data_IF_288696217422
#
_entry.id   IF_288696217422
#
_cell.length_a   1.000
_cell.length_b   1.000
_cell.length_c   1.000
_cell.angle_alpha   90.00
_cell.angle_beta   90.00
_cell.angle_gamma   90.00
#
_symmetry.space_group_name_H-M   'P 1'
#
loop_
_entity.id
_entity.type
_entity.pdbx_description
1 polymer ?
#
# COMPACT_ATOMS: atom_id res chain seq x y z
N UNK A 1 -24.49 -4.46 -20.64
CA UNK A 1 -23.52 -4.65 -22.23
C UNK A 1 -22.69 -5.17 -22.19
N UNK A 2 -22.31 -6.32 -23.29
CA UNK A 2 -20.87 -6.98 -23.08
C UNK A 2 -20.12 -6.33 -24.32
N UNK A 3 -19.42 -5.56 -23.87
CA UNK A 3 -18.28 -5.08 -24.67
C UNK A 3 -16.82 -5.41 -24.99
N UNK A 4 -16.16 -5.19 -25.84
CA UNK A 4 -14.79 -6.41 -26.42
C UNK A 4 -13.66 -5.01 -26.46
N UNK A 5 -12.88 -4.94 -25.97
CA UNK A 5 -11.69 -3.84 -25.82
C UNK A 5 -10.99 -4.71 -25.60
N UNK A 6 -9.84 -4.54 -26.91
CA UNK A 6 -8.12 -4.79 -27.58
C UNK A 6 -7.12 -4.51 -26.95
N UNK A 7 -6.71 -4.67 -25.96
CA UNK A 7 -5.38 -4.26 -25.13
C UNK A 7 -4.44 -4.55 -25.57
N UNK A 8 -3.00 -3.94 -25.41
CA UNK A 8 -1.84 -4.17 -26.09
C UNK A 8 -1.22 -5.54 -24.69
N UNK A 9 -0.50 -6.69 -25.49
CA UNK A 9 -0.35 -7.85 -24.73
C UNK A 9 0.57 -7.81 -23.01
N UNK A 10 0.98 -6.61 -23.94
CA UNK A 10 2.30 -6.26 -22.21
C UNK A 10 1.19 -5.89 -21.00
N UNK A 11 -0.30 -4.61 -21.49
CA UNK A 11 -1.04 -4.27 -20.68
C UNK A 11 -2.00 -5.85 -19.68
N UNK A 12 -2.44 -6.55 -20.82
CA UNK A 12 -3.09 -8.35 -20.06
C UNK A 12 -2.13 -8.54 -19.27
N UNK A 13 -1.30 -8.70 -19.64
CA UNK A 13 0.36 -9.18 -18.84
C UNK A 13 0.39 -8.92 -17.54
N UNK A 14 0.69 -7.80 -17.51
CA UNK A 14 0.46 -6.95 -16.38
C UNK A 14 -0.27 -6.88 -15.10
N UNK A 15 -1.83 -6.52 -16.36
CA UNK A 15 -3.03 -6.83 -15.13
C UNK A 15 -3.39 -8.07 -14.67
N UNK A 16 -3.08 -9.26 -15.68
CA UNK A 16 -3.29 -10.23 -14.97
C UNK A 16 -2.15 -10.68 -13.80
N UNK A 17 -1.00 -10.23 -13.39
CA UNK A 17 -0.49 -10.43 -12.51
C UNK A 17 -0.69 -10.13 -11.15
N UNK A 18 -1.20 -8.65 -11.86
CA UNK A 18 -1.56 -7.55 -10.30
C UNK A 18 -3.01 -8.35 -10.18
N UNK A 19 -4.03 -8.96 -10.66
CA UNK A 19 -5.40 -9.79 -10.88
C UNK A 19 -4.51 -10.77 -9.47
N UNK A 20 -4.05 -11.28 -10.20
CA UNK A 20 -3.38 -12.86 -9.06
C UNK A 20 -2.74 -12.08 -7.51
N UNK A 21 -1.79 -11.24 -7.86
CA UNK A 21 -1.72 -10.12 -6.41
C UNK A 21 -2.24 -9.71 -5.31
N UNK A 22 -4.02 -9.29 -5.60
CA UNK A 22 -4.55 -9.00 -5.50
C UNK A 22 -5.97 -9.52 -5.14
N UNK A 23 -5.70 -10.88 -4.92
CA UNK A 23 -6.79 -12.00 -5.22
C UNK A 23 -7.97 -11.34 -5.99
N UNK A 24 -8.03 -10.68 -7.03
CA UNK A 24 -8.89 -10.22 -7.90
C UNK A 24 -9.33 -10.50 -9.09
N UNK A 25 -10.54 -10.63 -10.21
CA UNK A 25 -10.72 -11.02 -11.04
C UNK A 25 -10.17 -9.90 -12.17
N UNK A 26 -9.61 -10.33 -13.45
CA UNK A 26 -9.56 -9.58 -14.54
C UNK A 26 -10.36 -8.40 -14.65
N UNK A 27 -11.57 -8.47 -14.63
CA UNK A 27 -12.92 -8.00 -15.21
C UNK A 27 -12.40 -6.89 -13.87
N UNK A 28 -12.35 -6.90 -12.83
CA UNK A 28 -13.08 -5.78 -11.89
C UNK A 28 -11.62 -5.08 -11.89
N UNK A 29 -10.78 -5.53 -12.01
CA UNK A 29 -9.28 -4.37 -12.34
C UNK A 29 -9.34 -3.77 -13.24
N UNK A 30 -9.49 -4.42 -14.37
CA UNK A 30 -10.13 -3.31 -15.80
C UNK A 30 -11.23 -2.57 -15.23
N UNK A 31 -12.38 -3.20 -14.73
CA UNK A 31 -13.53 -1.72 -14.36
C UNK A 31 -12.54 -0.63 -13.53
N UNK A 32 -12.05 -1.24 -12.28
CA UNK A 32 -11.57 -0.38 -11.30
C UNK A 32 -10.51 1.06 -12.13
N UNK A 33 -9.48 0.30 -12.76
CA UNK A 33 -8.83 1.25 -13.47
C UNK A 33 -9.14 2.29 -14.60
N UNK A 34 -10.50 1.54 -15.44
CA UNK A 34 -10.67 2.37 -16.22
C UNK A 34 -12.18 3.57 -15.54
N UNK A 35 -12.34 3.06 -14.88
CA UNK A 35 -13.07 4.15 -13.90
C UNK A 35 -12.57 5.27 -13.28
N UNK A 36 -11.01 5.13 -12.80
CA UNK A 36 -10.13 5.87 -12.11
C UNK A 36 -9.51 7.14 -13.27
N UNK A 37 -9.22 6.22 -14.16
CA UNK A 37 -8.85 6.82 -15.42
C UNK A 37 -9.79 7.81 -16.16
N UNK A 38 -10.77 7.21 -16.15
CA UNK A 38 -11.82 8.27 -16.63
C UNK A 38 -12.79 9.25 -16.01
N UNK A 39 -12.44 9.19 -15.03
CA UNK A 39 -13.10 9.95 -13.35
C UNK A 39 -11.94 9.94 -12.64
N UNK A 40 -11.15 10.84 -12.88
CA UNK A 40 -9.81 11.02 -11.95
C UNK A 40 -10.29 11.52 -10.85
N UNK A 41 -10.46 10.76 -9.71
CA UNK A 41 -11.17 11.52 -8.51
C UNK A 41 -10.52 12.46 -8.25
N UNK A 42 -11.19 13.24 -8.02
CA UNK A 42 -11.19 15.06 -7.33
C UNK A 42 -10.14 14.77 -6.08
N UNK A 43 -10.35 13.62 -5.19
CA UNK A 43 -9.57 13.15 -4.25
C UNK A 43 -7.90 13.35 -4.89
N UNK A 44 -7.77 15.08 -4.63
CA UNK A 44 -6.17 15.15 -4.52
C UNK A 44 -5.09 14.29 -4.29
N UNK A 45 -4.64 13.52 -5.36
CA UNK A 45 -3.91 12.10 -4.85
C UNK A 45 -3.15 12.63 -3.56
N UNK A 46 -3.66 11.82 -2.19
CA UNK A 46 -3.08 11.89 -1.00
C UNK A 46 -1.68 11.35 -1.45
N UNK A 47 -1.10 12.57 -1.17
CA UNK A 47 0.69 12.54 -1.72
C UNK A 47 1.41 11.43 -1.12
N UNK A 48 1.41 10.70 -2.23
CA UNK A 48 1.95 8.98 -1.57
C UNK A 48 3.47 9.91 -0.31
N UNK A 49 3.81 9.82 0.34
CA UNK A 49 4.06 10.07 1.39
C UNK A 49 5.53 10.60 0.40
N UNK A 50 5.79 12.04 0.30
CA UNK A 50 6.85 12.10 -0.89
C UNK A 50 8.14 11.84 -0.09
N UNK A 51 8.70 10.96 -0.50
CA UNK A 51 9.87 10.21 -0.42
C UNK A 51 11.60 11.30 -0.15
N UNK A 52 10.79 12.39 0.70
CA UNK A 52 11.38 13.54 1.32
C UNK A 52 12.27 12.90 1.97
N UNK A 53 13.69 12.78 1.25
CA UNK A 53 14.98 12.70 2.04
C UNK A 53 15.05 11.09 2.57
N UNK A 54 15.06 9.66 2.10
CA UNK A 54 15.11 8.76 2.54
C UNK A 54 16.86 8.92 2.09
N UNK A 55 17.74 9.41 3.36
CA UNK A 55 19.17 9.35 3.28
C UNK A 55 19.67 8.02 3.83
N UNK A 56 20.28 7.71 2.99
CA UNK A 56 21.47 6.02 3.05
C UNK A 56 22.61 6.59 4.56
N UNK A 57 22.50 5.24 5.46
CA UNK A 57 23.48 5.58 6.64
C UNK A 57 24.85 4.94 5.99
N UNK A 58 25.91 5.43 6.55
CA UNK A 58 26.91 4.48 6.14
C UNK A 58 27.14 3.03 6.19
N UNK A 59 26.43 2.54 6.78
CA UNK A 59 26.22 1.32 7.18
C UNK A 59 25.06 0.45 6.50
N UNK A 60 24.72 1.65 5.25
CA UNK A 60 23.92 0.72 3.88
C UNK A 60 22.12 0.79 4.57
N UNK A 61 21.67 0.87 5.55
CA UNK A 61 20.40 0.99 6.05
C UNK A 61 19.99 2.23 5.42
N UNK A 62 18.52 2.48 5.18
CA UNK A 62 17.91 4.05 5.03
C UNK A 62 17.39 4.58 6.23
N UNK A 63 17.50 5.56 6.59
CA UNK A 63 17.26 6.66 7.26
C UNK A 63 15.76 6.91 7.15
N UNK A 64 14.84 6.41 7.48
CA UNK A 64 13.29 6.86 7.31
C UNK A 64 13.36 8.25 8.86
N UNK A 65 13.03 9.66 8.24
CA UNK A 65 13.14 10.85 9.35
C UNK A 65 11.85 10.55 10.02
N UNK A 66 11.18 10.66 11.22
CA UNK A 66 9.68 10.85 12.00
C UNK A 66 9.31 12.19 10.91
N UNK A 67 8.10 12.34 11.40
CA UNK A 67 7.20 13.64 10.83
C UNK A 67 7.27 13.93 12.25
N UNK A 68 7.50 15.11 12.70
CA UNK A 68 7.56 16.26 14.23
C UNK A 68 5.82 15.67 14.29
N UNK A 69 6.05 15.54 15.94
CA UNK A 69 4.61 15.11 16.64
C UNK A 69 4.40 13.81 16.33
N UNK A 70 4.95 12.89 15.86
CA UNK A 70 4.89 11.41 15.71
C UNK A 70 4.94 10.71 17.07
N UNK A 71 4.68 9.75 17.06
CA UNK A 71 4.52 8.56 18.70
C UNK A 71 6.09 8.75 18.71
N UNK A 72 7.16 8.42 17.68
CA UNK A 72 8.66 7.92 17.99
C UNK A 72 9.56 9.33 18.44
N UNK A 73 8.62 10.90 18.18
CA UNK A 73 9.01 11.92 18.84
C UNK A 73 8.53 12.74 19.96
N UNK A 74 7.43 12.37 20.39
CA UNK A 74 6.54 12.15 21.20
C UNK A 74 6.86 11.44 22.47
N UNK A 75 7.02 10.14 22.67
CA UNK A 75 7.49 9.09 23.58
C UNK A 75 8.92 8.44 23.66
N UNK A 76 9.22 8.31 25.09
CA UNK A 76 10.60 7.77 25.22
C UNK A 76 10.42 6.64 24.53
N UNK A 77 11.98 6.09 24.40
CA UNK A 77 12.09 4.94 23.88
C UNK A 77 11.76 3.69 23.69
N UNK A 78 11.40 3.49 25.65
CA UNK A 78 10.92 2.48 25.68
C UNK A 78 9.22 2.13 25.54
N UNK A 79 8.67 3.57 25.97
CA UNK A 79 7.29 3.62 25.48
C UNK A 79 6.92 3.37 24.14
N UNK A 80 7.84 3.82 23.25
CA UNK A 80 7.74 3.74 21.74
C UNK A 80 8.23 1.64 21.55
N UNK A 81 8.99 1.40 21.98
CA UNK A 81 9.57 0.17 21.96
C UNK A 81 7.38 -0.64 22.03
N UNK A 82 7.39 -0.62 23.37
CA UNK A 82 6.18 -1.10 23.53
C UNK A 82 4.95 -1.16 22.70
N UNK A 83 5.06 0.49 22.61
CA UNK A 83 3.66 0.63 21.25
C UNK A 83 3.98 -0.01 19.63
N UNK A 84 5.45 -0.07 20.00
CA UNK A 84 5.29 -0.84 18.15
C UNK A 84 5.12 -2.41 18.32
N UNK A 85 5.28 -2.95 19.71
CA UNK A 85 5.06 -4.44 19.85
C UNK A 85 3.83 -4.78 20.09
N UNK A 86 2.90 -3.87 20.30
CA UNK A 86 1.76 -3.87 20.34
C UNK A 86 0.77 -3.72 19.55
N UNK A 87 1.57 -2.71 18.26
CA UNK A 87 1.16 -2.37 16.79
C UNK A 87 1.31 -3.88 16.41
N UNK A 88 2.04 -4.35 16.19
CA UNK A 88 2.84 -5.12 15.72
C UNK A 88 2.01 -6.52 15.89
N UNK A 89 1.66 -6.77 17.37
CA UNK A 89 0.81 -7.84 17.88
C UNK A 89 -0.61 -8.05 17.30
N UNK A 90 -1.31 -6.54 16.90
CA UNK A 90 -2.55 -6.53 16.80
C UNK A 90 -2.50 -6.59 15.15
N UNK A 91 -1.82 -6.12 14.13
CA UNK A 91 -1.81 -6.49 12.73
C UNK A 91 -1.50 -8.33 12.69
N UNK A 92 -1.02 -8.50 13.77
CA UNK A 92 -0.33 -10.49 13.59
C UNK A 92 -2.10 -10.81 13.83
N UNK A 93 -2.43 -10.77 15.10
CA UNK A 93 -4.18 -11.06 15.28
C UNK A 93 -5.24 -10.87 14.09
N UNK A 94 -5.07 -9.57 13.43
CA UNK A 94 -5.63 -9.26 11.99
C UNK A 94 -5.63 -9.70 10.61
N UNK A 95 -4.15 -10.42 11.09
CA UNK A 95 -3.95 -11.34 9.82
C UNK A 95 -3.89 -12.75 9.47
N UNK A 96 -3.87 -13.10 10.82
CA UNK A 96 -4.48 -14.59 11.33
C UNK A 96 -6.17 -14.63 11.16
N UNK A 97 -7.10 -14.08 11.70
CA UNK A 97 -8.51 -13.68 11.36
C UNK A 97 -8.59 -13.73 10.36
N UNK A 98 -8.06 -12.70 9.10
CA UNK A 98 -8.57 -13.10 7.91
C UNK A 98 -7.80 -14.20 7.28
N UNK A 99 -6.80 -14.85 7.60
CA UNK A 99 -6.41 -16.19 6.91
C UNK A 99 -7.03 -17.04 7.48
N UNK A 100 -8.00 -17.32 8.81
CA UNK A 100 -8.96 -18.14 8.77
C UNK A 100 -10.42 -18.06 8.46
N UNK A 101 -11.01 -16.80 7.88
CA UNK A 101 -11.86 -16.32 6.89
C UNK A 101 -11.93 -16.85 5.70
N UNK A 102 -10.68 -17.30 4.83
CA UNK A 102 -10.71 -17.64 3.51
C UNK A 102 -10.56 -19.36 3.33
#
# INVERSE_FOLDING_TARGET
>A
MKMTIDLPEELIKAIKIRAAQEQRTVRELVAAYLTDGLYPSDAAPTPAPTATDIEMAPWGLPIIRSIPGSPPCTMTGEEWIEFVNTSLTELDYERYENAIRR
#
